data_IF_249306498213
#
_entry.id   IF_249306498213
#
_cell.length_a   1.000
_cell.length_b   1.000
_cell.length_c   1.000
_cell.angle_alpha   90.00
_cell.angle_beta   90.00
_cell.angle_gamma   90.00
#
_symmetry.space_group_name_H-M   'P 1'
#
loop_
_entity.id
_entity.type
_entity.pdbx_description
1 polymer ?
#
# COMPACT_ATOMS: atom_id res chain seq x y z
N UNK A 1 -1.30 27.49 5.45
CA UNK A 1 -1.65 27.08 4.18
C UNK A 1 -2.48 25.68 4.66
N UNK A 2 -3.68 25.78 4.37
CA UNK A 2 -4.23 24.04 3.96
C UNK A 2 -4.27 23.67 2.61
N UNK A 3 -2.87 22.44 2.66
CA UNK A 3 -2.72 22.03 0.85
C UNK A 3 -3.97 21.61 0.47
N UNK A 4 -4.87 20.59 1.16
CA UNK A 4 -5.77 19.75 0.52
C UNK A 4 -7.23 20.97 0.59
N UNK A 5 -7.37 21.62 1.26
CA UNK A 5 -8.91 22.13 1.02
C UNK A 5 -8.68 23.29 -0.52
N UNK A 6 -7.61 24.01 -0.45
CA UNK A 6 -7.48 23.97 -2.11
C UNK A 6 -7.87 23.12 -3.34
N UNK A 7 -7.47 21.90 -3.36
CA UNK A 7 -7.52 20.76 -4.27
C UNK A 7 -9.01 20.57 -4.20
N UNK A 8 -9.52 20.45 -2.59
CA UNK A 8 -10.96 19.93 -2.64
C UNK A 8 -12.15 20.96 -2.89
N UNK A 9 -11.65 22.49 -2.79
CA UNK A 9 -12.95 23.82 -3.32
C UNK A 9 -12.70 23.42 -4.84
N UNK A 10 -11.36 23.41 -5.59
CA UNK A 10 -11.24 23.78 -6.85
C UNK A 10 -12.19 22.31 -7.74
N UNK A 11 -12.79 20.99 -7.28
CA UNK A 11 -13.53 19.87 -7.43
C UNK A 11 -14.92 20.34 -7.45
N UNK A 12 -15.04 20.97 -5.95
CA UNK A 12 -16.38 21.60 -5.57
C UNK A 12 -17.25 22.89 -6.46
N UNK A 13 -16.35 23.55 -6.56
CA UNK A 13 -16.34 24.71 -7.25
C UNK A 13 -16.95 24.67 -8.91
N UNK A 14 -16.71 23.21 -9.40
CA UNK A 14 -16.85 22.98 -10.73
C UNK A 14 -18.25 21.68 -10.58
N UNK A 15 -18.78 21.22 -9.77
CA UNK A 15 -19.35 20.46 -9.43
C UNK A 15 -18.93 18.78 -9.42
N UNK A 16 -17.57 18.79 -9.43
CA UNK A 16 -17.00 17.38 -9.95
C UNK A 16 -17.01 16.92 -9.00
N UNK A 17 -16.83 15.85 -8.88
CA UNK A 17 -16.07 14.66 -7.71
C UNK A 17 -14.94 15.05 -7.03
N UNK A 18 -14.27 15.11 -6.20
CA UNK A 18 -13.20 15.14 -5.53
C UNK A 18 -12.34 13.81 -5.63
N UNK A 19 -11.52 14.22 -6.84
CA UNK A 19 -10.88 13.04 -6.79
C UNK A 19 -9.28 12.85 -6.10
N UNK A 20 -9.30 11.80 -5.72
CA UNK A 20 -7.76 11.58 -4.65
C UNK A 20 -7.22 10.17 -5.39
N UNK A 21 -5.82 9.96 -5.12
CA UNK A 21 -4.91 9.73 -5.46
C UNK A 21 -4.09 8.42 -4.31
N UNK A 22 -4.07 7.35 -4.61
CA UNK A 22 -3.50 6.45 -3.24
C UNK A 22 -2.58 5.50 -3.54
N UNK A 23 -1.26 5.73 -3.38
CA UNK A 23 -0.26 4.86 -3.67
C UNK A 23 -0.46 3.60 -2.48
N UNK A 24 -0.91 2.68 -2.74
CA UNK A 24 -1.09 1.35 -1.68
C UNK A 24 -1.02 0.16 -3.34
N UNK A 25 -1.60 -1.04 -1.88
CA UNK A 25 -1.58 -2.25 -2.24
C UNK A 25 -0.72 -2.58 -3.89
N UNK A 26 0.42 -2.85 -3.26
CA UNK A 26 1.90 -3.13 -4.34
C UNK A 26 1.55 -4.93 -4.67
N UNK A 27 1.73 -5.55 -3.52
CA UNK A 27 1.58 -6.77 -3.85
C UNK A 27 1.35 -7.80 -2.35
N UNK A 28 1.17 -8.84 -1.61
CA UNK A 28 1.29 -9.46 -0.71
C UNK A 28 2.85 -9.51 0.12
N UNK A 29 3.15 -9.32 0.93
CA UNK A 29 4.30 -9.71 1.43
C UNK A 29 4.98 -11.22 0.91
N UNK A 30 6.33 -11.43 0.64
CA UNK A 30 6.71 -12.58 0.87
C UNK A 30 7.21 -13.89 1.59
N UNK A 31 6.82 -12.92 2.98
CA UNK A 31 6.47 -13.63 4.41
C UNK A 31 5.81 -14.29 4.95
N UNK A 32 5.34 -15.51 4.54
CA UNK A 32 4.08 -16.14 5.06
C UNK A 32 3.83 -16.44 6.06
N UNK A 33 4.96 -15.93 7.31
CA UNK A 33 4.13 -15.50 8.27
C UNK A 33 3.45 -14.20 8.43
N UNK A 34 3.53 -13.18 7.87
CA UNK A 34 2.85 -12.14 7.65
C UNK A 34 1.26 -12.13 7.23
N UNK A 35 1.02 -13.19 5.95
CA UNK A 35 0.58 -13.04 4.93
C UNK A 35 -0.20 -14.77 4.94
N UNK A 36 -1.26 -14.51 3.88
CA UNK A 36 -1.88 -16.08 3.56
C UNK A 36 -1.76 -16.72 2.21
N UNK A 37 -0.85 -15.75 1.59
CA UNK A 37 -0.12 -16.00 0.11
C UNK A 37 -0.06 -15.28 -0.59
N UNK A 38 0.02 -15.30 -1.88
CA UNK A 38 0.90 -13.72 -2.66
C UNK A 38 -0.58 -13.50 -3.27
N UNK A 39 -2.13 -13.49 -3.72
CA UNK A 39 -2.77 -12.93 -4.05
C UNK A 39 -3.66 -12.06 -2.29
N UNK A 40 -4.38 -11.01 -3.02
CA UNK A 40 -5.68 -10.33 -1.77
C UNK A 40 -6.48 -11.57 -1.00
N UNK A 41 -6.68 -11.11 -0.42
CA UNK A 41 -7.71 -11.92 0.84
C UNK A 41 -8.47 -10.79 1.30
N UNK A 42 -9.38 -11.50 2.52
CA UNK A 42 -10.22 -10.51 3.29
C UNK A 42 -9.45 -9.39 3.36
N UNK A 43 -8.64 -9.25 3.76
CA UNK A 43 -7.62 -8.17 4.85
C UNK A 43 -7.66 -6.89 3.52
N UNK A 44 -7.42 -7.05 2.17
CA UNK A 44 -7.63 -6.33 0.98
C UNK A 44 -9.17 -5.81 0.49
N UNK A 45 -10.42 -7.07 0.94
CA UNK A 45 -11.04 -6.84 0.62
C UNK A 45 -11.92 -5.59 1.72
N UNK A 46 -11.75 -5.94 2.79
CA UNK A 46 -11.97 -5.14 3.77
C UNK A 46 -11.42 -3.85 3.69
N UNK A 47 -10.39 -3.41 3.41
CA UNK A 47 -9.88 -1.95 3.02
C UNK A 47 -10.20 -1.59 1.88
N UNK A 48 -10.96 -2.15 0.90
CA UNK A 48 -11.86 -1.64 -0.48
C UNK A 48 -12.96 -1.06 0.30
N UNK A 49 -13.66 -1.99 0.75
CA UNK A 49 -14.70 -1.62 1.12
C UNK A 49 -14.71 -0.27 2.25
N UNK A 50 -14.00 -0.22 2.81
CA UNK A 50 -13.48 1.21 4.04
C UNK A 50 -13.38 2.47 3.05
N UNK A 51 -12.70 2.22 1.83
CA UNK A 51 -12.35 2.86 0.65
C UNK A 51 -13.55 3.76 -0.08
N UNK A 52 -14.33 2.58 -0.80
CA UNK A 52 -15.74 2.73 -0.98
C UNK A 52 -16.78 3.44 -0.06
N UNK A 53 -16.73 3.02 1.05
CA UNK A 53 -17.52 3.85 2.42
C UNK A 53 -17.65 4.85 2.30
N UNK A 54 -15.49 5.40 2.41
CA UNK A 54 -15.63 7.08 2.70
C UNK A 54 -16.22 7.78 1.56
N UNK A 55 -15.73 7.09 0.24
CA UNK A 55 -16.46 8.07 -1.10
C UNK A 55 -18.47 8.17 -0.45
N UNK A 56 -19.07 7.09 -0.37
CA UNK A 56 -19.70 7.10 0.09
C UNK A 56 -20.37 8.61 0.83
N UNK A 57 -19.57 8.12 2.18
CA UNK A 57 -20.15 9.69 3.42
C UNK A 57 -20.04 10.72 3.05
N UNK A 58 -18.75 11.00 1.65
CA UNK A 58 -18.79 12.05 1.10
C UNK A 58 -19.69 12.28 0.23
N UNK A 59 -20.45 11.75 -0.47
CA UNK A 59 -21.54 11.71 -1.25
C UNK A 59 -22.63 11.86 -0.25
N UNK A 60 -22.61 11.54 0.78
CA UNK A 60 -23.88 12.87 1.51
C UNK A 60 -23.99 13.90 1.23
N UNK A 61 -23.03 14.30 1.79
CA UNK A 61 -22.86 15.77 2.26
C UNK A 61 -22.23 16.46 1.09
N UNK A 62 -21.57 16.14 -0.06
CA UNK A 62 -21.73 16.42 -1.25
C UNK A 62 -21.99 15.64 -2.65
N UNK A 63 -22.76 15.97 -3.44
CA UNK A 63 -23.65 15.06 -4.17
C UNK A 63 -22.64 14.91 -5.51
N UNK A 64 -21.87 15.27 -6.15
CA UNK A 64 -21.16 14.60 -7.09
C UNK A 64 -20.04 13.84 -6.43
N UNK A 65 -19.71 13.26 -5.05
CA UNK A 65 -19.13 12.67 -3.99
C UNK A 65 -17.52 12.76 -4.65
N UNK A 66 -16.98 11.36 -3.98
CA UNK A 66 -15.21 11.33 -4.76
C UNK A 66 -15.28 9.92 -4.77
N UNK A 67 -14.27 10.32 -5.60
CA UNK A 67 -13.46 9.22 -6.41
C UNK A 67 -11.86 8.90 -5.58
N UNK A 68 -11.61 7.48 -5.61
CA UNK A 68 -10.14 7.45 -5.56
C UNK A 68 -9.91 6.39 -6.57
N UNK A 69 -8.82 7.00 -6.84
CA UNK A 69 -7.63 6.08 -8.18
C UNK A 69 -6.41 5.61 -6.85
N UNK A 70 -6.65 4.14 -6.64
CA UNK A 70 -5.57 3.40 -6.07
C UNK A 70 -4.12 2.82 -7.34
N UNK A 71 -3.06 4.35 -6.62
CA UNK A 71 -1.78 3.86 -7.48
C UNK A 71 -0.68 2.86 -7.17
N UNK A 72 -0.94 1.68 -7.65
CA UNK A 72 -0.55 0.60 -7.18
C UNK A 72 0.67 0.31 -7.66
N UNK A 73 2.01 0.38 -6.57
CA UNK A 73 3.13 -0.01 -6.86
C UNK A 73 3.48 -0.87 -6.94
N UNK A 74 3.26 -2.04 -6.99
CA UNK A 74 3.61 -3.29 -6.64
C UNK A 74 4.87 -3.32 -7.91
N UNK A 75 4.45 -3.17 -9.14
CA UNK A 75 5.73 -3.13 -10.03
C UNK A 75 6.65 -2.06 -10.12
N UNK A 76 6.73 -0.99 -9.65
CA UNK A 76 7.22 -0.13 -9.43
C UNK A 76 8.58 -0.96 -7.90
N UNK A 77 8.17 -1.47 -7.20
CA UNK A 77 9.35 -1.97 -6.19
C UNK A 77 9.13 -3.43 -6.25
N UNK A 78 8.93 -4.41 -7.03
CA UNK A 78 8.84 -5.91 -7.24
C UNK A 78 10.36 -6.59 -6.96
N UNK A 79 11.35 -5.99 -8.03
CA UNK A 79 12.88 -6.27 -7.64
C UNK A 79 13.24 -5.57 -6.51
N UNK A 80 13.35 -4.80 -5.98
CA UNK A 80 13.50 -3.88 -4.29
C UNK A 80 13.07 -4.85 -2.89
N UNK A 81 12.13 -5.20 -3.35
CA UNK A 81 10.96 -5.71 -2.12
C UNK A 81 11.41 -7.40 -2.28
N UNK A 82 12.02 -7.97 -3.36
CA UNK A 82 12.06 -9.51 -3.43
C UNK A 82 10.60 -9.96 -3.98
N UNK A 83 9.57 -9.35 -4.69
CA UNK A 83 8.38 -10.05 -5.19
C UNK A 83 8.35 -10.50 -6.56
N UNK A 84 8.34 -11.64 -6.78
CA UNK A 84 8.49 -12.24 -8.07
C UNK A 84 7.10 -11.31 -9.24
N UNK A 85 7.51 -11.04 -10.57
CA UNK A 85 6.60 -10.02 -11.07
C UNK A 85 5.95 -10.70 -11.95
N UNK A 86 5.54 -12.09 -11.17
CA UNK A 86 4.00 -12.67 -12.10
C UNK A 86 3.54 -12.50 -10.70
N UNK A 87 4.18 -12.52 -9.36
CA UNK A 87 3.02 -12.44 -8.35
C UNK A 87 2.42 -10.82 -8.20
N UNK A 88 3.39 -10.10 -8.71
CA UNK A 88 2.84 -9.01 -8.47
C UNK A 88 2.12 -8.52 -9.51
N UNK A 89 1.57 -9.61 -10.85
CA UNK A 89 0.97 -9.48 -11.86
C UNK A 89 -0.50 -10.38 -11.49
N UNK A 90 0.02 -11.43 -10.51
CA UNK A 90 -1.75 -11.74 -10.38
C UNK A 90 -2.21 -11.18 -9.08
N UNK A 91 -1.58 -10.51 -8.38
CA UNK A 91 -1.70 -9.64 -7.40
C UNK A 91 -2.94 -8.55 -8.19
N UNK A 92 -2.19 -7.58 -9.00
CA UNK A 92 -2.53 -6.66 -9.58
C UNK A 92 -4.08 -7.06 -10.29
N UNK A 93 -4.29 -8.30 -10.92
CA UNK A 93 -5.20 -8.68 -11.35
C UNK A 93 -6.28 -9.12 -10.29
N UNK A 94 -5.86 -10.01 -9.43
CA UNK A 94 -6.77 -10.02 -8.58
C UNK A 94 -7.47 -9.05 -7.98
N UNK A 95 -7.01 -7.56 -7.47
CA UNK A 95 -7.32 -6.37 -6.99
C UNK A 95 -7.62 -5.44 -7.92
N UNK A 96 -7.65 -5.88 -9.55
CA UNK A 96 -8.81 -5.13 -10.20
C UNK A 96 -10.33 -5.78 -10.24
N UNK A 97 -10.33 -7.09 -10.50
CA UNK A 97 -11.63 -8.05 -10.14
C UNK A 97 -12.03 -7.51 -8.70
N UNK A 98 -11.61 -7.78 -7.31
CA UNK A 98 -12.06 -6.81 -6.34
C UNK A 98 -12.70 -5.46 -6.33
N UNK A 99 -11.98 -4.60 -6.96
CA UNK A 99 -12.59 -3.32 -7.18
C UNK A 99 -13.58 -3.25 -8.11
N UNK A 100 -13.49 -3.84 -9.27
CA UNK A 100 -14.92 -4.07 -10.12
C UNK A 100 -16.18 -4.95 -9.30
N UNK A 101 -16.29 -5.51 -8.73
CA UNK A 101 -17.17 -6.30 -7.37
C UNK A 101 -17.38 -5.43 -6.43
N UNK A 102 -16.38 -5.22 -5.87
CA UNK A 102 -16.68 -4.04 -3.97
C UNK A 102 -17.34 -2.24 -4.43
N UNK A 103 -16.54 -1.60 -5.24
CA UNK A 103 -16.82 -0.29 -5.48
C UNK A 103 -16.60 -0.05 -6.88
N UNK A 104 -17.22 -0.57 -7.45
CA UNK A 104 -16.29 -0.04 -9.62
C UNK A 104 -17.30 1.78 -9.52
N UNK A 105 -17.57 2.07 -8.84
CA UNK A 105 -17.96 3.32 -9.08
C UNK A 105 -17.36 4.76 -7.87
N UNK A 106 -16.59 4.19 -6.93
CA UNK A 106 -15.81 5.07 -6.47
C UNK A 106 -14.55 4.66 -6.17
N UNK A 107 -13.86 3.46 -6.88
CA UNK A 107 -12.38 3.21 -7.05
C UNK A 107 -12.06 3.11 -8.54
N UNK A 108 -11.12 3.19 -8.75
CA UNK A 108 -9.97 3.15 -9.65
C UNK A 108 -8.91 2.62 -9.60
N UNK A 109 -8.18 1.49 -10.34
CA UNK A 109 -6.62 0.98 -9.97
C UNK A 109 -5.51 2.07 -11.27
N UNK A 110 -4.63 2.55 -11.01
CA UNK A 110 -3.10 2.75 -12.07
C UNK A 110 -2.46 2.17 -11.55
N UNK A 111 -1.68 1.65 -12.25
CA UNK A 111 -0.41 0.72 -12.45
C UNK A 111 0.98 1.29 -13.17
N UNK A 112 1.73 1.08 -12.85
CA UNK A 112 3.25 1.19 -13.71
C UNK A 112 2.91 0.68 -15.10
N UNK A 113 2.12 -0.74 -15.24
CA UNK A 113 2.14 -0.99 -16.53
C UNK A 113 0.67 -0.46 -17.30
N UNK A 114 -0.12 0.58 -16.84
CA UNK A 114 -0.68 1.72 -17.54
C UNK A 114 -0.16 2.85 -17.63
N UNK A 115 0.63 3.60 -17.39
CA UNK A 115 1.60 4.72 -17.59
C UNK A 115 2.22 4.03 -19.09
N UNK A 116 2.85 2.93 -19.18
CA UNK A 116 3.60 2.45 -20.42
C UNK A 116 3.33 1.42 -21.15
N UNK A 117 1.91 0.69 -21.45
CA UNK A 117 1.45 0.28 -22.02
C UNK A 117 2.24 -0.79 -22.92
N UNK A 118 2.30 -2.38 -22.98
CA UNK A 118 3.12 -3.27 -24.23
C UNK A 118 4.58 -3.71 -23.28
N UNK A 119 5.43 -2.82 -22.30
CA UNK A 119 6.58 -3.28 -22.01
C UNK A 119 6.81 -4.41 -20.96
N UNK A 120 7.40 -4.65 -20.96
CA UNK A 120 8.11 -5.46 -19.67
C UNK A 120 8.70 -5.13 -18.79
N UNK A 121 8.27 -6.12 -17.42
CA UNK A 121 8.84 -5.50 -16.36
C UNK A 121 9.70 -4.38 -15.60
N UNK A 122 10.97 -4.93 -16.64
CA UNK A 122 12.26 -4.42 -15.92
C UNK A 122 12.16 -3.12 -16.87
N UNK A 123 11.60 -2.95 -18.24
CA UNK A 123 11.47 -1.83 -19.27
C UNK A 123 10.79 -0.99 -18.52
N UNK A 124 9.46 -1.06 -18.12
CA UNK A 124 8.90 -0.18 -16.77
C UNK A 124 9.48 0.19 -16.19
N UNK A 125 10.31 -0.30 -15.21
CA UNK A 125 11.10 0.07 -13.88
C UNK A 125 11.95 0.96 -14.51
N UNK A 126 12.72 0.67 -16.10
CA UNK A 126 13.94 1.47 -15.74
C UNK A 126 13.09 2.76 -16.75
N UNK A 127 12.55 3.00 -17.39
CA UNK A 127 11.59 4.35 -17.73
C UNK A 127 11.10 5.07 -16.15
N UNK A 128 10.38 4.54 -15.50
CA UNK A 128 10.41 5.35 -14.40
C UNK A 128 11.52 5.67 -13.88
N UNK A 129 12.53 5.10 -13.63
CA UNK A 129 13.71 5.70 -13.45
C UNK A 129 14.27 6.77 -13.92
N UNK A 130 14.51 6.58 -15.34
CA UNK A 130 14.90 7.60 -16.53
C UNK A 130 14.27 9.71 -15.87
N UNK A 131 12.68 9.07 -16.46
CA UNK A 131 11.80 10.10 -16.70
C UNK A 131 11.44 10.73 -15.38
N UNK A 132 11.61 9.58 -14.10
CA UNK A 132 11.18 9.98 -12.36
C UNK A 132 12.34 9.96 -11.97
N UNK A 133 13.59 9.50 -11.42
CA UNK A 133 14.29 9.09 -10.98
C UNK A 133 15.33 10.29 -10.02
N UNK A 134 15.64 9.63 -9.14
CA UNK A 134 16.53 10.67 -8.79
C UNK A 134 18.39 10.40 -8.56
N UNK A 135 19.35 10.53 -8.24
CA UNK A 135 20.53 10.04 -8.07
C UNK A 135 20.25 9.40 -6.49
N UNK A 136 21.16 8.34 -6.22
CA UNK A 136 21.26 7.42 -5.07
C UNK A 136 22.35 8.31 -4.59
N UNK A 137 23.19 9.14 -4.74
CA UNK A 137 24.27 9.69 -4.40
C UNK A 137 23.68 11.00 -3.72
N UNK A 138 23.02 11.67 -4.38
CA UNK A 138 21.99 12.88 -3.63
C UNK A 138 21.25 12.74 -2.43
N UNK A 139 20.18 11.21 -2.72
CA UNK A 139 19.76 10.52 -1.78
C UNK A 139 20.30 10.12 -0.64
N UNK A 140 21.77 9.73 -0.41
CA UNK A 140 22.23 9.77 0.79
C UNK A 140 22.97 10.91 1.54
N UNK A 141 23.32 11.66 0.67
CA UNK A 141 23.72 12.99 1.44
C UNK A 141 22.58 13.88 1.91
N UNK A 142 21.38 13.29 1.23
CA UNK A 142 19.98 14.16 2.26
C UNK A 142 19.81 13.46 3.07
N UNK A 143 19.88 11.81 3.28
CA UNK A 143 19.69 11.04 4.14
C UNK A 143 20.48 11.50 6.12
N UNK A 144 21.95 12.08 5.05
CA UNK A 144 22.59 12.27 6.64
C UNK A 144 21.98 13.89 7.28
N UNK A 145 21.98 14.71 6.40
CA UNK A 145 21.47 16.52 6.41
C UNK A 145 19.95 16.28 6.87
N UNK A 146 19.08 15.38 6.53
CA UNK A 146 17.36 15.72 6.69
C UNK A 146 17.09 14.30 7.83
N UNK A 147 16.43 15.11 8.90
CA UNK A 147 15.86 13.99 9.95
C UNK A 147 14.90 13.16 9.67
N UNK A 148 14.00 13.71 8.78
CA UNK A 148 12.66 12.93 8.16
C UNK A 148 12.83 12.01 7.13
N UNK A 149 14.08 12.80 6.15
CA UNK A 149 14.44 11.47 5.29
C UNK A 149 15.04 10.10 5.60
N UNK A 150 15.95 10.77 6.95
CA UNK A 150 16.37 9.60 7.28
C UNK A 150 15.49 8.63 8.21
N UNK A 151 14.34 9.06 8.79
CA UNK A 151 13.66 8.36 9.58
C UNK A 151 12.42 7.57 8.87
N UNK A 152 12.54 8.02 7.76
CA UNK A 152 11.44 7.38 6.44
C UNK A 152 12.71 5.90 6.28
N UNK A 153 13.92 6.43 5.65
CA UNK A 153 15.11 5.39 5.05
C UNK A 153 14.81 3.98 5.89
N UNK A 154 15.14 4.63 7.30
CA UNK A 154 15.36 3.54 8.53
C UNK A 154 14.14 3.00 8.96
N UNK A 155 12.74 3.12 9.09
CA UNK A 155 11.53 2.53 8.86
C UNK A 155 11.38 1.59 7.61
N UNK A 156 11.90 2.04 6.31
CA UNK A 156 11.74 1.35 5.10
C UNK A 156 12.93 -0.25 5.12
N UNK A 157 13.98 0.36 6.20
CA UNK A 157 15.24 -0.90 5.92
C UNK A 157 14.23 -1.84 7.31
N UNK A 158 14.04 -1.43 8.19
CA UNK A 158 12.90 -2.11 9.13
C UNK A 158 12.40 -2.87 8.75
N UNK A 159 11.56 -2.37 7.69
CA UNK A 159 10.42 -3.20 7.20
C UNK A 159 10.75 -4.40 5.52
N UNK A 160 11.78 -4.04 5.30
CA UNK A 160 12.65 -4.76 4.33
C UNK A 160 13.45 -6.01 5.18
N UNK A 161 13.51 -5.98 6.33
CA UNK A 161 14.35 -6.93 6.66
C UNK A 161 13.12 -8.05 7.27
N UNK A 162 11.85 -6.85 8.46
CA UNK A 162 10.90 -7.96 8.37
C UNK A 162 10.00 -8.89 7.35
N UNK A 163 9.98 -8.22 5.88
CA UNK A 163 9.59 -9.23 5.03
C UNK A 163 10.17 -10.43 4.36
N UNK A 164 11.65 -10.37 4.74
CA UNK A 164 12.76 -11.38 4.25
C UNK A 164 13.29 -12.25 5.41
N UNK A 165 12.64 -11.92 6.62
CA UNK A 165 13.12 -12.79 7.96
C UNK A 165 11.64 -13.65 7.95
N UNK A 166 10.87 -14.26 6.74
CA UNK A 166 10.26 -15.82 6.93
C UNK A 166 10.68 -16.87 6.84
N UNK A 167 9.86 -17.99 7.08
CA UNK A 167 10.46 -19.23 7.34
C UNK A 167 11.40 -19.87 6.63
N UNK A 168 11.47 -19.74 5.09
CA UNK A 168 12.73 -20.01 4.08
C UNK A 168 13.85 -19.98 4.64
N UNK A 169 14.40 -18.46 5.43
CA UNK A 169 15.40 -17.86 5.19
C UNK A 169 16.41 -18.22 6.04
N UNK A 170 17.57 -18.34 5.62
CA UNK A 170 18.66 -19.44 6.49
C UNK A 170 19.80 -18.67 6.61
N UNK A 171 19.83 -17.19 6.32
CA UNK A 171 20.97 -16.28 6.35
C UNK A 171 20.81 -15.24 7.66
N UNK A 172 22.18 -15.12 7.75
CA UNK A 172 22.08 -14.19 9.24
C UNK A 172 21.31 -13.29 9.34
N UNK A 173 20.78 -12.30 10.51
CA UNK A 173 20.38 -10.95 10.37
C UNK A 173 20.93 -9.94 9.95
N UNK A 174 22.08 -10.18 10.28
CA UNK A 174 23.04 -9.03 10.15
C UNK A 174 23.27 -8.77 8.96
N UNK A 175 23.37 -9.81 8.19
CA UNK A 175 23.88 -9.64 6.75
C UNK A 175 22.81 -8.86 5.82
N UNK A 176 21.43 -9.74 6.27
CA UNK A 176 20.11 -9.34 5.84
C UNK A 176 19.97 -7.69 5.98
N UNK A 177 20.17 -7.43 7.43
CA UNK A 177 20.10 -5.83 7.65
C UNK A 177 20.92 -5.13 6.92
N UNK A 178 22.09 -5.03 6.60
CA UNK A 178 23.21 -4.53 5.23
C UNK A 178 22.85 -4.71 4.15
N UNK A 179 21.88 -5.72 3.10
CA UNK A 179 21.44 -5.82 2.20
C UNK A 179 20.30 -4.74 2.10
N UNK A 180 19.09 -5.31 3.32
CA UNK A 180 18.68 -4.20 3.32
C UNK A 180 18.72 -2.73 3.37
N UNK A 181 19.37 -2.37 4.05
CA UNK A 181 20.12 -0.79 3.99
C UNK A 181 20.39 -0.23 2.58
N UNK A 182 21.24 -1.34 1.75
CA UNK A 182 21.58 -0.96 0.80
C UNK A 182 20.37 -1.05 -0.46
N UNK A 183 19.58 -1.52 -0.65
CA UNK A 183 18.24 -1.66 -0.93
C UNK A 183 17.22 -0.12 -0.83
N UNK A 184 16.81 -0.12 0.33
CA UNK A 184 16.17 1.15 0.73
C UNK A 184 16.73 2.31 0.28
N UNK A 185 17.53 2.47 -0.48
CA UNK A 185 17.73 3.02 -0.80
C UNK A 185 17.15 3.16 -2.10
N UNK A 186 16.72 2.69 -3.03
CA UNK A 186 16.59 2.14 -4.30
C UNK A 186 14.69 2.33 -3.87
N UNK A 187 14.17 1.98 -2.89
CA UNK A 187 13.30 1.69 -2.64
C UNK A 187 12.61 3.69 -2.22
N UNK A 188 13.10 4.51 -1.48
CA UNK A 188 12.99 5.71 -1.07
C UNK A 188 12.87 6.52 -2.61
N UNK A 189 14.21 6.40 -3.60
CA UNK A 189 14.12 6.72 -4.95
C UNK A 189 13.00 6.51 -5.74
N UNK A 190 12.76 5.64 -5.65
CA UNK A 190 10.98 4.79 -6.75
C UNK A 190 9.98 5.45 -6.04
N UNK A 191 10.09 5.53 -4.34
CA UNK A 191 8.72 5.96 -3.75
C UNK A 191 8.65 7.35 -4.59
N UNK A 192 9.35 8.44 -4.80
CA UNK A 192 9.63 9.56 -5.17
C UNK A 192 8.99 9.85 -6.31
N UNK A 193 9.85 8.80 -7.21
CA UNK A 193 10.00 8.89 -8.63
C UNK A 193 8.43 8.09 -8.94
N UNK A 194 7.72 7.16 -8.77
CA UNK A 194 6.20 6.99 -8.42
C UNK A 194 5.38 8.31 -8.27
N UNK A 195 5.90 8.81 -6.85
CA UNK A 195 4.99 10.09 -6.41
C UNK A 195 4.99 11.34 -7.33
N UNK A 196 6.28 11.65 -7.86
CA UNK A 196 5.78 12.09 -9.02
C UNK A 196 5.23 12.03 -10.19
N UNK A 197 5.80 10.58 -11.15
CA UNK A 197 4.94 10.47 -11.76
C UNK A 197 3.25 10.59 -11.97
N UNK A 198 3.04 10.16 -10.50
CA UNK A 198 1.49 10.04 -10.25
C UNK A 198 0.74 11.31 -10.07
N UNK A 199 1.56 12.18 -9.59
CA UNK A 199 1.51 13.65 -9.14
C UNK A 199 0.97 14.30 -10.99
N UNK A 200 2.36 14.29 -11.77
CA UNK A 200 1.83 14.16 -13.32
C UNK A 200 0.61 14.01 -13.74
N UNK A 201 0.09 12.72 -13.44
CA UNK A 201 -1.06 12.07 -14.24
C UNK A 201 -2.13 12.60 -13.32
N UNK A 202 -2.32 13.06 -12.03
CA UNK A 202 -3.47 13.24 -11.06
C UNK A 202 -2.77 14.43 -10.19
N UNK A 203 -2.92 16.26 -11.28
CA UNK A 203 -2.36 17.03 -10.45
C UNK A 203 -3.23 17.44 -9.65
N UNK A 204 -4.33 17.21 -9.60
CA UNK A 204 -4.95 18.39 -8.93
C UNK A 204 -5.82 17.23 -7.77
N UNK A 205 -5.65 15.74 -7.89
CA UNK A 205 -5.91 14.99 -6.94
C UNK A 205 -5.51 14.97 -5.94
N UNK A 206 -6.30 14.77 -4.42
CA UNK A 206 -5.86 15.00 -3.31
C UNK A 206 -5.34 13.09 -2.65
N UNK A 207 -3.36 13.88 -2.38
CA UNK A 207 -3.11 13.41 -2.30
C UNK A 207 -2.83 12.32 -1.18
N UNK A 208 -3.37 10.80 -0.97
CA UNK A 208 -3.75 10.02 -0.31
C UNK A 208 -2.57 9.18 0.47
N UNK A 209 -1.85 8.83 1.32
CA UNK A 209 -1.01 7.82 1.87
C UNK A 209 -1.27 6.88 2.67
N UNK A 210 -0.96 5.74 2.90
CA UNK A 210 -0.46 4.63 3.58
C UNK A 210 0.31 4.96 5.34
N UNK A 211 1.13 5.94 5.11
CA UNK A 211 1.95 6.45 5.85
C UNK A 211 1.50 7.44 6.78
N UNK A 212 2.14 7.59 7.97
CA UNK A 212 1.48 9.08 8.38
C UNK A 212 2.26 9.85 7.99
N UNK A 213 1.85 10.96 8.01
CA UNK A 213 2.62 12.29 7.29
C UNK A 213 2.34 13.52 8.38
N UNK A 214 3.27 14.43 8.52
CA UNK A 214 3.04 15.43 9.65
C UNK A 214 2.17 16.83 8.77
N UNK A 215 1.42 17.47 9.98
CA UNK A 215 0.57 18.21 9.52
C UNK A 215 1.06 19.45 8.37
N UNK A 216 0.47 19.92 7.56
CA UNK A 216 1.04 20.47 6.57
C UNK A 216 1.68 19.87 5.16
N UNK A 217 2.21 18.28 5.81
CA UNK A 217 2.30 17.39 4.18
C UNK A 217 1.70 18.04 2.95
N UNK A 218 1.59 17.71 1.97
CA UNK A 218 1.09 17.47 0.44
C UNK A 218 0.55 16.58 0.22
N UNK A 219 0.61 14.78 1.74
CA UNK A 219 -0.05 14.49 1.54
C UNK A 219 -0.84 14.03 2.89
N UNK A 220 -2.05 13.47 2.79
CA UNK A 220 -3.14 12.78 4.12
C UNK A 220 -2.80 11.46 3.86
N UNK A 221 -2.17 11.10 5.31
CA UNK A 221 -2.62 9.80 5.81
C UNK A 221 -3.89 9.23 6.31
N UNK A 222 -3.71 8.14 5.51
CA UNK A 222 -4.95 7.39 6.02
C UNK A 222 -4.65 6.30 6.30
N UNK A 223 -5.60 5.37 7.38
CA UNK A 223 -5.67 3.94 7.60
C UNK A 223 -6.73 3.27 6.66
N UNK A 224 -5.68 1.98 6.41
CA UNK A 224 -6.56 1.11 6.17
C UNK A 224 -7.39 -0.23 6.71
N UNK A 225 -7.47 0.08 7.76
CA UNK A 225 -7.64 -0.98 8.44
C UNK A 225 -7.68 -0.81 10.22
N UNK A 226 -9.22 -1.42 10.71
CA UNK A 226 -8.44 -1.10 12.59
C UNK A 226 -7.63 -2.03 13.30
N UNK A 227 -6.81 -1.44 13.84
CA UNK A 227 -5.57 -2.18 14.17
C UNK A 227 -4.99 -1.42 15.38
N UNK A 228 -4.26 -1.78 15.94
CA UNK A 228 -3.50 -1.26 17.24
C UNK A 228 -2.21 -0.55 16.67
N UNK A 229 -1.74 -1.14 15.82
CA UNK A 229 -0.39 -0.99 14.79
C UNK A 229 -0.75 0.30 13.76
N UNK A 230 -0.54 1.48 14.02
CA UNK A 230 -1.45 2.46 12.39
C UNK A 230 -0.07 2.06 11.21
N UNK A 231 0.77 1.17 11.44
CA UNK A 231 1.27 0.93 10.29
C UNK A 231 0.67 -0.33 9.26
N UNK A 232 0.19 -1.20 10.24
CA UNK A 232 -0.35 -2.19 9.40
C UNK A 232 -1.06 -2.55 8.49
N UNK A 233 -0.83 -2.76 7.07
CA UNK A 233 -1.58 -2.49 5.87
C UNK A 233 -1.77 -3.93 5.37
N UNK A 234 -2.91 -3.94 4.50
CA UNK A 234 -3.66 -5.58 4.29
C UNK A 234 -2.66 -6.48 3.30
N UNK A 235 -2.07 -5.73 3.11
CA UNK A 235 -0.85 -6.79 2.34
C UNK A 235 0.65 -7.01 2.96
N UNK A 236 0.82 -6.77 4.38
CA UNK A 236 1.37 -6.87 5.52
C UNK A 236 0.86 -7.43 6.81
N UNK A 237 -0.63 -8.21 6.25
CA UNK A 237 -1.34 -8.75 7.87
C UNK A 237 -2.63 -9.75 7.07
N UNK A 238 -3.38 -9.99 7.93
CA UNK A 238 -4.52 -11.05 7.82
C UNK A 238 -5.56 -10.18 8.52
N UNK A 239 -6.57 -10.49 7.92
CA UNK A 239 -7.48 -9.80 8.76
C UNK A 239 -8.25 -11.07 10.10
N UNK A 240 -9.00 -10.54 11.03
CA UNK A 240 -9.62 -11.31 11.87
C UNK A 240 -10.40 -10.90 12.51
N UNK A 241 -11.82 -11.94 12.38
CA UNK A 241 -12.90 -11.50 12.93
C UNK A 241 -13.00 -11.66 14.38
N UNK A 242 -13.61 -11.09 14.78
CA UNK A 242 -13.89 -11.11 16.42
C UNK A 242 -14.66 -10.39 16.82
N UNK A 243 -15.36 -10.99 18.48
CA UNK A 243 -16.81 -9.61 18.44
C UNK A 243 -17.59 -8.84 17.57
N UNK A 244 -18.34 -9.86 16.26
CA UNK A 244 -18.67 -9.04 15.47
C UNK A 244 -17.87 -8.03 14.56
N UNK A 245 -16.96 -7.64 14.57
CA UNK A 245 -15.94 -6.88 13.48
C UNK A 245 -14.75 -7.64 12.94
N UNK A 246 -14.17 -7.09 12.42
CA UNK A 246 -12.73 -7.61 11.09
C UNK A 246 -11.70 -6.40 12.22
N UNK A 247 -10.55 -7.00 12.30
CA UNK A 247 -9.03 -6.56 12.73
C UNK A 247 -7.96 -6.31 11.94
N UNK A 248 -7.34 -5.97 11.51
CA UNK A 248 -6.06 -6.33 10.97
C UNK A 248 -4.90 -6.72 11.77
N UNK A 249 -4.10 -7.60 11.57
CA UNK A 249 -3.36 -8.39 12.73
C UNK A 249 -2.34 -8.85 11.89
N UNK A 250 -0.95 -9.07 12.87
CA UNK A 250 0.13 -10.23 12.19
C UNK A 250 -0.34 -11.68 12.54
N UNK A 251 -0.18 -12.18 11.21
CA UNK A 251 -0.50 -13.22 11.63
C UNK A 251 0.29 -14.91 12.51
N UNK A 252 0.92 -14.31 12.56
CA UNK A 252 2.17 -14.91 13.64
C UNK A 252 1.19 -14.61 15.19
N UNK A 253 0.65 -13.54 15.39
CA UNK A 253 -0.15 -13.22 16.50
C UNK A 253 -1.68 -13.86 16.69
N UNK A 254 -2.26 -13.28 14.97
CA UNK A 254 -3.22 -14.32 15.29
C UNK A 254 -3.32 -16.40 15.74
N UNK A 255 -2.52 -16.87 15.29
CA UNK A 255 -2.35 -17.97 15.21
C UNK A 255 -1.61 -18.42 16.80
N UNK A 256 -1.01 -17.07 17.45
CA UNK A 256 -0.64 -17.62 18.88
C UNK A 256 -1.89 -17.27 20.21
N UNK A 257 -2.83 -16.32 19.72
CA UNK A 257 -3.99 -16.17 20.12
C UNK A 257 -5.35 -17.55 19.95
N UNK A 258 -4.76 -18.53 19.14
CA UNK A 258 -5.54 -19.77 19.05
C UNK A 258 -6.84 -19.39 17.82
N UNK A 259 -6.33 -18.29 16.92
CA UNK A 259 -7.20 -17.69 15.76
C UNK A 259 -7.42 -19.28 14.75
N UNK A 260 -8.77 -19.42 14.07
CA UNK A 260 -9.02 -20.51 13.51
C UNK A 260 -8.46 -19.92 12.25
N UNK A 261 -7.85 -20.28 11.11
CA UNK A 261 -8.22 -20.10 9.51
C UNK A 261 -9.17 -20.62 8.73
N UNK A 262 -10.24 -19.58 8.30
CA UNK A 262 -11.21 -19.46 7.66
C UNK A 262 -11.14 -19.84 6.10
N UNK A 263 -11.48 -20.78 5.18
CA UNK A 263 -11.67 -20.86 4.07
C UNK A 263 -12.69 -20.53 2.97
N UNK A 264 -12.74 -19.64 1.94
CA UNK A 264 -13.68 -19.17 1.40
C UNK A 264 -13.59 -19.33 -0.21
N UNK A 265 -14.21 -19.94 -0.85
CA UNK A 265 -13.92 -20.70 -2.23
C UNK A 265 -13.03 -21.34 -2.24
N UNK A 266 -12.51 -22.26 -1.25
CA UNK A 266 -11.60 -23.24 -1.40
C UNK A 266 -10.21 -22.39 -1.17
N UNK A 267 -9.94 -20.98 -0.19
CA UNK A 267 -8.33 -20.57 -0.66
C UNK A 267 -9.34 -20.19 1.05
N UNK A 268 -7.50 -19.64 1.38
CA UNK A 268 -7.45 -18.94 2.94
C UNK A 268 -8.29 -17.65 2.63
N UNK A 269 -8.46 -17.29 3.66
CA UNK A 269 -9.41 -15.76 3.56
C UNK A 269 -9.09 -15.41 4.81
N UNK A 270 -9.75 -15.42 5.95
CA UNK A 270 -9.28 -14.75 7.04
C UNK A 270 -9.05 -16.05 8.39
N UNK A 271 -8.62 -15.23 10.01
CA UNK A 271 -9.08 -16.01 10.78
C UNK A 271 -10.33 -15.59 11.78
N UNK A 272 -10.76 -16.38 12.04
CA UNK A 272 -11.68 -15.87 13.30
C UNK A 272 -11.11 -16.52 14.85
N UNK A 273 -11.13 -15.43 15.84
CA UNK A 273 -10.97 -15.62 17.31
C UNK A 273 -12.51 -15.77 17.65
N UNK A 274 -12.49 -17.25 18.02
CA UNK A 274 -13.42 -17.53 19.16
C UNK A 274 -13.92 -16.92 20.20
N UNK A 275 -14.78 -15.96 20.39
CA UNK A 275 -15.13 -15.20 21.62
C UNK A 275 -15.11 -16.24 22.74
N UNK A 276 -13.73 -16.37 23.57
CA UNK A 276 -13.41 -17.44 25.08
C UNK A 276 -14.73 -16.79 25.63
N UNK A 277 -15.54 -17.21 26.65
CA UNK A 277 -17.00 -17.14 27.46
C UNK A 277 -16.23 -16.28 28.08
N UNK A 278 -16.60 -15.38 28.77
CA UNK A 278 -16.50 -14.77 29.77
C UNK A 278 -15.09 -14.41 30.68
#
# INVERSE_FOLDING_TARGET
MNPHLNQVVRFVRKGLPVELALPAFPAKSPNLNKVLGPLPDKAEEIAVRFLNDLCEQISTVYAPGARITICADGRVFADLIGVPDAHVSGYQSAMARLVAREAPAALRLFTLDDAAAGLDPVELRRRLDEHHGESVAQLREEIRTNSDTRAMYLGIVRFLVEDRLGPGYQGTRSALQRKSRDRAYGVVARSRAWGRLVGERFPDSVRLSIHPQPCGSAKLGILLGGGADSWLTPWHSVAVQGGGHFRLMKRIEAERLGAVLVHDGGRPSHFVLSNSCS
#
